data_IF_831942659420
#
_entry.id   IF_831942659420
#
_cell.length_a   1.000
_cell.length_b   1.000
_cell.length_c   1.000
_cell.angle_alpha   90.00
_cell.angle_beta   90.00
_cell.angle_gamma   90.00
#
_symmetry.space_group_name_H-M   'P 1'
#
loop_
_entity.id
_entity.type
_entity.pdbx_description
1 polymer ?
#
# COMPACT_ATOMS: atom_id res chain seq x y z
N UNK A 1 28.71 -85.31 31.95
CA UNK A 1 27.42 -83.93 31.78
C UNK A 1 27.91 -82.82 30.50
N UNK A 2 27.06 -83.40 29.69
CA UNK A 2 27.35 -82.08 28.14
C UNK A 2 25.82 -81.16 28.65
N UNK A 3 25.87 -80.24 28.89
CA UNK A 3 24.52 -79.32 27.99
C UNK A 3 24.63 -78.70 27.57
N UNK A 4 23.91 -78.76 26.53
CA UNK A 4 23.47 -78.21 24.90
C UNK A 4 22.57 -76.93 25.18
N UNK A 5 23.79 -75.90 24.98
CA UNK A 5 22.97 -74.06 24.76
C UNK A 5 22.12 -74.36 23.79
N UNK A 6 20.61 -74.56 22.96
CA UNK A 6 20.46 -74.07 21.91
C UNK A 6 19.98 -72.98 21.99
N UNK A 7 20.89 -71.98 20.71
CA UNK A 7 20.64 -70.73 20.33
C UNK A 7 19.39 -70.87 19.25
N UNK A 8 18.13 -69.88 19.84
CA UNK A 8 17.17 -69.31 19.20
C UNK A 8 17.76 -68.37 18.38
N UNK A 9 17.86 -68.60 16.81
CA UNK A 9 18.08 -67.06 16.20
C UNK A 9 16.25 -66.38 15.64
N UNK A 10 16.24 -65.89 16.39
CA UNK A 10 14.82 -64.62 15.91
C UNK A 10 15.44 -64.27 14.78
N UNK A 11 14.59 -64.39 13.23
CA UNK A 11 14.80 -63.55 12.45
C UNK A 11 13.50 -62.49 12.41
N UNK A 12 14.71 -61.20 12.74
CA UNK A 12 13.43 -60.02 12.58
C UNK A 12 13.20 -59.91 10.89
N UNK A 13 11.81 -60.26 11.03
CA UNK A 13 11.29 -59.64 9.67
C UNK A 13 11.34 -58.57 9.97
N UNK A 14 12.34 -57.34 9.54
CA UNK A 14 11.54 -55.93 9.12
C UNK A 14 10.78 -56.26 8.45
N UNK A 15 9.55 -55.70 8.21
CA UNK A 15 8.49 -55.38 7.61
C UNK A 15 8.79 -53.85 7.02
N UNK A 16 9.64 -53.51 6.08
CA UNK A 16 9.64 -52.46 5.08
C UNK A 16 7.93 -51.87 4.89
N UNK A 17 7.33 -51.35 5.62
CA UNK A 17 6.47 -51.12 5.14
C UNK A 17 7.01 -49.42 4.73
N UNK A 18 6.83 -49.87 3.27
CA UNK A 18 6.46 -48.62 2.15
C UNK A 18 5.83 -47.40 2.35
N UNK A 19 6.70 -46.45 3.18
CA UNK A 19 5.84 -45.22 3.17
C UNK A 19 5.60 -44.65 1.97
N UNK A 20 4.17 -45.02 1.63
CA UNK A 20 3.61 -44.01 0.36
C UNK A 20 4.02 -42.98 0.50
N UNK A 21 5.25 -42.36 -0.43
CA UNK A 21 5.77 -41.03 -0.87
C UNK A 21 4.23 -40.19 -0.99
N UNK A 22 3.84 -39.56 0.09
CA UNK A 22 2.73 -38.74 -0.05
C UNK A 22 2.50 -37.53 -0.90
N UNK A 23 4.10 -37.40 -1.57
CA UNK A 23 4.47 -36.47 -2.52
C UNK A 23 4.14 -37.12 -4.06
N UNK A 24 4.05 -38.64 -3.88
CA UNK A 24 3.48 -38.78 -5.42
C UNK A 24 2.12 -39.21 -5.47
N UNK A 25 1.37 -38.29 -4.63
CA UNK A 25 0.23 -38.04 -4.99
C UNK A 25 -0.68 -36.55 -4.92
N UNK A 26 0.72 -35.33 -5.09
CA UNK A 26 0.53 -34.20 -5.01
C UNK A 26 -0.60 -33.71 -6.02
N UNK A 27 -1.12 -32.81 -6.20
CA UNK A 27 -1.68 -31.81 -7.52
C UNK A 27 -1.06 -30.82 -7.42
N UNK A 28 -0.56 -29.96 -8.51
CA UNK A 28 0.02 -28.98 -8.98
C UNK A 28 -1.11 -28.39 -10.29
N UNK A 29 -0.60 -27.06 -10.22
CA UNK A 29 -1.31 -26.17 -11.23
C UNK A 29 -0.06 -25.65 -11.73
N UNK A 30 -0.09 -25.05 -13.35
CA UNK A 30 1.20 -24.62 -13.55
C UNK A 30 0.75 -23.17 -13.75
N UNK A 31 0.11 -22.51 -13.16
CA UNK A 31 -0.23 -21.32 -12.79
C UNK A 31 -0.93 -21.17 -11.48
N UNK A 32 -0.58 -20.04 -10.50
CA UNK A 32 -1.55 -20.07 -9.54
C UNK A 32 -2.67 -18.44 -9.22
N UNK A 33 -2.37 -17.92 -10.46
CA UNK A 33 -3.47 -17.26 -10.79
C UNK A 33 -4.09 -16.99 -12.22
N UNK A 34 -5.11 -16.28 -12.41
CA UNK A 34 -5.76 -16.43 -14.00
C UNK A 34 -6.86 -15.12 -14.11
N UNK A 35 -6.20 -14.25 -14.49
CA UNK A 35 -6.71 -12.97 -15.09
C UNK A 35 -8.05 -13.34 -16.22
N UNK A 36 -8.81 -12.09 -16.12
CA UNK A 36 -9.57 -12.13 -17.56
C UNK A 36 -10.42 -10.62 -17.12
N UNK A 37 -10.67 -10.24 -18.53
CA UNK A 37 -10.96 -9.15 -19.05
C UNK A 37 -12.58 -9.02 -19.05
N UNK A 38 -13.55 -8.45 -18.56
CA UNK A 38 -14.67 -8.18 -18.08
C UNK A 38 -15.73 -8.74 -19.43
N UNK A 39 -15.29 -8.51 -20.59
CA UNK A 39 -15.83 -9.08 -22.11
C UNK A 39 -15.34 -9.92 -22.66
N UNK A 40 -16.05 -10.55 -23.53
CA UNK A 40 -15.06 -11.33 -24.80
C UNK A 40 -13.50 -11.91 -23.97
N UNK A 41 -13.68 -12.22 -22.83
CA UNK A 41 -12.82 -13.14 -22.48
C UNK A 41 -12.30 -14.06 -23.24
N UNK A 42 -10.86 -13.92 -23.38
CA UNK A 42 -10.35 -15.38 -24.25
C UNK A 42 -9.86 -16.67 -23.24
N UNK A 43 -10.52 -17.65 -23.37
CA UNK A 43 -10.55 -19.10 -22.53
C UNK A 43 -8.76 -19.06 -22.61
N UNK A 44 -8.55 -19.45 -21.50
CA UNK A 44 -6.95 -19.62 -20.85
C UNK A 44 -6.96 -21.06 -20.37
N UNK A 45 -5.09 -21.89 -20.97
CA UNK A 45 -4.98 -23.01 -20.56
C UNK A 45 -4.32 -23.53 -19.43
N UNK A 46 -4.05 -23.98 -18.77
CA UNK A 46 -3.06 -24.44 -17.85
C UNK A 46 -3.46 -25.92 -17.52
N UNK A 47 -2.24 -26.37 -16.67
CA UNK A 47 -1.52 -27.67 -17.03
C UNK A 47 -1.83 -28.13 -15.51
N UNK A 48 -3.23 -29.42 -15.10
CA UNK A 48 -2.58 -29.78 -14.13
C UNK A 48 -1.87 -30.87 -13.85
N UNK A 49 -0.71 -31.15 -12.97
CA UNK A 49 0.24 -31.95 -12.82
C UNK A 49 -0.55 -33.02 -12.15
N UNK A 50 -0.72 -34.22 -11.70
CA UNK A 50 -1.09 -35.44 -10.59
C UNK A 50 -0.53 -36.81 -11.57
N UNK A 51 -0.14 -37.94 -10.63
CA UNK A 51 0.31 -39.06 -10.52
C UNK A 51 -1.18 -39.91 -10.75
N UNK A 52 -2.63 -39.18 -10.79
CA UNK A 52 -3.40 -40.23 -10.20
C UNK A 52 -4.50 -39.06 -10.49
N UNK A 53 -5.38 -39.89 -10.52
CA UNK A 53 -7.23 -39.07 -10.52
C UNK A 53 -7.00 -38.02 -9.54
N UNK A 54 -7.82 -36.83 -10.05
CA UNK A 54 -8.39 -35.88 -9.48
C UNK A 54 -9.47 -35.21 -10.24
N UNK A 55 -10.12 -34.41 -9.25
CA UNK A 55 -11.53 -34.02 -9.57
C UNK A 55 -11.64 -32.57 -9.10
N UNK A 56 -12.61 -31.82 -9.98
CA UNK A 56 -12.35 -29.81 -9.59
C UNK A 56 -13.59 -30.10 -8.66
N UNK A 57 -13.87 -28.93 -7.53
CA UNK A 57 -14.68 -28.54 -6.69
C UNK A 57 -15.63 -27.91 -7.40
N UNK A 58 -16.85 -28.09 -6.70
CA UNK A 58 -18.05 -26.57 -7.14
C UNK A 58 -17.67 -25.23 -7.65
N UNK A 59 -17.59 -24.66 -9.26
CA UNK A 59 -17.30 -23.68 -9.17
C UNK A 59 -18.37 -22.46 -9.41
N UNK A 60 -18.77 -21.39 -9.35
CA UNK A 60 -19.51 -20.33 -9.63
C UNK A 60 -20.08 -20.39 -10.96
N UNK A 61 -20.90 -20.02 -11.26
CA UNK A 61 -21.87 -20.32 -12.60
C UNK A 61 -21.05 -19.46 -13.67
N UNK A 62 -20.08 -18.65 -13.14
CA UNK A 62 -19.67 -17.91 -13.84
C UNK A 62 -18.39 -18.59 -14.67
N UNK A 63 -17.82 -19.47 -14.41
CA UNK A 63 -16.57 -19.63 -14.46
C UNK A 63 -16.94 -21.54 -14.95
N UNK A 64 -16.22 -22.00 -15.72
CA UNK A 64 -16.13 -23.56 -16.83
C UNK A 64 -15.14 -23.77 -16.85
N UNK A 65 -14.46 -24.75 -16.46
CA UNK A 65 -13.47 -25.86 -16.63
C UNK A 65 -13.31 -27.04 -17.57
N UNK A 66 -13.06 -27.09 -18.24
CA UNK A 66 -13.10 -28.57 -18.90
C UNK A 66 -11.21 -29.17 -19.45
N UNK A 67 -11.26 -30.45 -18.78
CA UNK A 67 -12.37 -31.17 -18.54
C UNK A 67 -12.12 -30.88 -16.64
N UNK A 68 -13.48 -31.02 -16.07
CA UNK A 68 -13.59 -30.95 -14.45
C UNK A 68 -12.91 -32.16 -13.96
N UNK A 69 -12.35 -33.06 -14.41
CA UNK A 69 -11.73 -34.12 -13.75
C UNK A 69 -11.03 -35.27 -14.92
N UNK A 70 -9.61 -35.41 -14.58
CA UNK A 70 -8.51 -36.16 -14.92
C UNK A 70 -7.50 -37.18 -14.61
N UNK A 71 -7.15 -38.03 -15.20
CA UNK A 71 -6.27 -38.82 -14.53
C UNK A 71 -4.76 -38.63 -15.14
N UNK A 72 -3.81 -38.19 -13.90
CA UNK A 72 -2.64 -38.15 -14.35
C UNK A 72 -2.92 -36.23 -14.99
N UNK A 73 -1.18 -35.84 -15.56
CA UNK A 73 -1.06 -34.73 -15.91
C UNK A 73 -2.12 -34.50 -17.15
N UNK A 74 -2.60 -33.43 -17.15
CA UNK A 74 -3.89 -32.72 -17.84
C UNK A 74 -3.98 -31.69 -17.99
N UNK A 75 -4.45 -31.11 -19.32
CA UNK A 75 -4.38 -29.90 -19.82
C UNK A 75 -5.92 -29.55 -19.96
N UNK A 76 -6.18 -28.18 -19.13
CA UNK A 76 -7.65 -28.10 -18.77
C UNK A 76 -8.14 -26.38 -19.42
N UNK A 77 -8.77 -26.42 -20.14
CA UNK A 77 -9.27 -24.98 -20.45
C UNK A 77 -10.27 -24.50 -19.21
N UNK A 78 -10.19 -22.87 -18.34
CA UNK A 78 -10.88 -22.29 -17.95
C UNK A 78 -11.19 -21.33 -19.15
N UNK A 79 -12.78 -20.80 -18.77
CA UNK A 79 -13.46 -19.89 -19.84
C UNK A 79 -14.50 -19.29 -18.50
N UNK A 80 -14.85 -17.78 -19.11
CA UNK A 80 -15.49 -16.90 -17.78
C UNK A 80 -16.84 -16.66 -19.14
N UNK A 81 -18.06 -16.39 -18.30
CA UNK A 81 -18.96 -15.58 -19.02
C UNK A 81 -18.90 -14.07 -18.92
N UNK A 82 -19.19 -13.52 -19.95
CA UNK A 82 -18.82 -11.40 -19.82
C UNK A 82 -19.51 -11.13 -18.30
N UNK A 83 -19.46 -10.39 -17.77
CA UNK A 83 -19.13 -9.85 -16.21
C UNK A 83 -19.93 -8.06 -16.77
N UNK A 84 -20.48 -8.14 -17.42
CA UNK A 84 -21.33 -6.49 -17.38
C UNK A 84 -21.89 -6.28 -16.40
N UNK A 85 -21.62 -4.69 -16.13
CA UNK A 85 -22.48 -4.21 -14.65
C UNK A 85 -23.17 -4.17 -14.83
N UNK A 86 -24.22 -4.11 -13.48
CA UNK A 86 -26.18 -3.59 -13.73
C UNK A 86 -25.90 -1.91 -12.65
N UNK A 87 -26.00 -1.51 -13.37
CA UNK A 87 -25.66 -0.17 -12.64
C UNK A 87 -24.42 1.04 -12.71
N UNK A 88 -24.34 1.89 -11.99
CA UNK A 88 -23.01 3.05 -12.14
C UNK A 88 -21.86 2.47 -11.57
N UNK A 89 -21.68 1.44 -10.48
CA UNK A 89 -20.63 0.55 -9.97
C UNK A 89 -20.23 -0.48 -10.27
N UNK A 90 -18.83 -0.73 -10.56
CA UNK A 90 -17.99 -1.60 -10.57
C UNK A 90 -18.06 -2.91 -10.08
N UNK A 91 -18.38 -3.72 -10.86
CA UNK A 91 -18.38 -5.19 -10.38
C UNK A 91 -17.57 -6.32 -10.29
N UNK A 92 -15.87 -6.34 -10.19
CA UNK A 92 -15.52 -7.23 -10.73
C UNK A 92 -15.14 -8.39 -9.31
N UNK A 93 -15.20 -9.87 -9.81
CA UNK A 93 -15.17 -10.64 -9.29
C UNK A 93 -14.19 -11.61 -9.17
N UNK A 94 -14.01 -12.62 -8.48
CA UNK A 94 -13.31 -13.41 -8.16
C UNK A 94 -13.58 -14.89 -7.31
N UNK A 95 -13.03 -15.96 -7.79
CA UNK A 95 -13.19 -17.33 -7.47
C UNK A 95 -11.88 -18.40 -7.03
N UNK A 96 -12.20 -18.89 -6.19
CA UNK A 96 -10.80 -20.24 -6.33
C UNK A 96 -11.35 -21.36 -7.21
N UNK A 97 -10.59 -21.41 -7.93
CA UNK A 97 -10.89 -23.05 -8.80
C UNK A 97 -9.60 -24.16 -7.83
N UNK A 98 -10.61 -25.25 -7.39
CA UNK A 98 -9.70 -26.10 -6.49
C UNK A 98 -9.75 -27.41 -6.91
N UNK A 99 -8.70 -27.94 -7.64
CA UNK A 99 -7.95 -29.53 -7.99
C UNK A 99 -7.78 -30.19 -6.85
N UNK A 100 -8.55 -31.79 -6.52
CA UNK A 100 -8.41 -32.36 -5.70
C UNK A 100 -7.64 -33.70 -6.17
N UNK A 101 -6.97 -34.30 -5.10
CA UNK A 101 -6.39 -35.42 -5.62
C UNK A 101 -7.22 -36.24 -4.82
N UNK A 102 -6.59 -37.48 -5.04
CA UNK A 102 -7.33 -38.93 -3.94
C UNK A 102 -7.25 -38.61 -2.40
N UNK A 103 -6.13 -37.82 -1.98
CA UNK A 103 -5.88 -37.69 -0.72
C UNK A 103 -6.08 -35.77 -0.25
N UNK A 104 -6.57 -35.63 1.09
CA UNK A 104 -6.75 -34.75 1.67
C UNK A 104 -5.65 -32.89 1.61
N UNK A 105 -4.57 -33.46 1.64
CA UNK A 105 -3.15 -33.20 1.21
C UNK A 105 -2.74 -32.65 -0.23
N UNK A 106 -3.21 -33.22 -1.03
CA UNK A 106 -3.77 -33.51 -2.25
C UNK A 106 -4.23 -32.19 -3.52
N UNK A 107 -3.97 -30.62 -3.05
CA UNK A 107 -4.94 -29.93 -3.63
C UNK A 107 -3.90 -29.36 -4.45
N UNK A 108 -4.48 -28.23 -5.40
CA UNK A 108 -4.00 -27.23 -6.06
C UNK A 108 -5.33 -26.28 -6.10
N UNK A 109 -4.84 -24.87 -5.74
CA UNK A 109 -5.25 -24.03 -5.86
C UNK A 109 -5.38 -22.74 -6.29
N UNK A 110 -6.26 -22.37 -7.71
CA UNK A 110 -5.82 -21.16 -8.57
C UNK A 110 -6.98 -20.50 -8.64
N UNK A 111 -6.12 -19.41 -8.53
CA UNK A 111 -7.24 -17.89 -8.45
C UNK A 111 -7.80 -17.20 -9.33
N UNK A 112 -8.76 -17.33 -9.62
CA UNK A 112 -9.58 -16.64 -10.87
C UNK A 112 -10.13 -15.07 -10.88
N UNK A 113 -9.48 -14.10 -11.06
CA UNK A 113 -10.18 -12.94 -11.68
C UNK A 113 -10.46 -12.47 -12.55
N UNK A 114 -11.75 -11.73 -12.93
CA UNK A 114 -12.45 -11.15 -14.09
C UNK A 114 -13.15 -9.74 -13.47
N UNK A 115 -11.78 -8.69 -14.34
CA UNK A 115 -12.29 -7.08 -14.59
C UNK A 115 -13.92 -6.94 -14.62
N UNK A 116 -14.19 -5.51 -13.91
CA UNK A 116 -15.45 -5.27 -13.74
C UNK A 116 -15.54 -4.15 -15.32
N UNK A 117 -16.88 -3.97 -15.99
CA UNK A 117 -16.75 -3.22 -17.08
C UNK A 117 -16.80 -1.69 -17.23
N UNK A 118 -16.51 -1.26 -15.70
CA UNK A 118 -16.44 0.41 -15.99
C UNK A 118 -15.27 0.72 -15.94
N UNK A 119 -14.24 -0.05 -16.45
CA UNK A 119 -13.05 0.15 -16.94
C UNK A 119 -12.57 -0.03 -18.82
N UNK A 120 -13.41 -1.02 -19.30
CA UNK A 120 -13.43 -2.35 -20.43
C UNK A 120 -12.76 -0.67 -21.75
N UNK A 121 -13.74 0.43 -21.61
CA UNK A 121 -12.95 1.50 -22.67
C UNK A 121 -12.74 2.64 -22.01
N UNK A 122 -11.91 2.71 -20.75
CA UNK A 122 -11.19 4.02 -20.05
C UNK A 122 -10.05 4.53 -20.87
N UNK A 123 -9.78 5.67 -21.25
CA UNK A 123 -8.90 6.24 -21.23
C UNK A 123 -8.12 6.08 -20.36
N UNK A 124 -6.44 6.06 -20.33
CA UNK A 124 -5.16 6.10 -19.81
C UNK A 124 -5.14 7.41 -19.89
N UNK A 125 -4.49 7.85 -18.88
CA UNK A 125 -3.77 8.76 -18.15
C UNK A 125 -2.81 8.92 -17.74
N UNK A 126 -1.71 9.77 -17.62
CA UNK A 126 -0.73 10.28 -17.08
C UNK A 126 -1.14 11.26 -15.67
N UNK A 127 -0.19 11.14 -14.53
CA UNK A 127 -0.54 11.97 -13.61
C UNK A 127 -0.91 13.01 -13.49
N UNK A 128 0.06 13.68 -14.66
CA UNK A 128 -0.09 15.59 -14.56
C UNK A 128 -1.40 15.35 -15.41
N UNK A 129 -2.17 14.95 -16.14
CA UNK A 129 -3.38 15.30 -16.50
C UNK A 129 -4.68 15.20 -16.02
N UNK A 130 -4.29 14.75 -14.41
CA UNK A 130 -5.51 14.44 -13.98
C UNK A 130 -5.93 15.43 -12.71
N UNK A 131 -5.23 16.39 -12.65
CA UNK A 131 -6.01 17.87 -12.07
C UNK A 131 -6.63 18.47 -13.24
N UNK A 132 -6.87 18.40 -13.99
CA UNK A 132 -7.91 18.88 -15.44
C UNK A 132 -8.79 18.06 -15.64
N UNK A 133 -8.99 17.02 -14.98
CA UNK A 133 -10.07 16.59 -15.48
C UNK A 133 -11.32 16.55 -14.26
N UNK A 134 -12.40 16.79 -14.74
CA UNK A 134 -13.93 16.69 -14.11
C UNK A 134 -14.09 15.45 -13.11
N UNK A 135 -14.49 16.25 -11.91
CA UNK A 135 -15.06 14.74 -11.07
C UNK A 135 -15.78 13.96 -11.36
N UNK A 136 -15.57 12.78 -11.15
CA UNK A 136 -16.21 11.27 -11.19
C UNK A 136 -15.75 11.19 -12.35
N UNK A 137 -14.99 11.76 -13.41
CA UNK A 137 -14.22 10.85 -14.08
C UNK A 137 -13.29 9.88 -14.05
N UNK A 138 -13.92 8.58 -14.74
CA UNK A 138 -13.18 7.28 -14.10
C UNK A 138 -11.83 7.57 -15.44
N UNK A 139 -10.66 7.03 -14.28
CA UNK A 139 -9.29 7.06 -14.93
C UNK A 139 -8.81 5.56 -14.53
N UNK A 140 -7.87 5.56 -15.54
CA UNK A 140 -6.52 4.66 -15.63
C UNK A 140 -5.39 5.02 -15.77
N UNK A 141 -4.54 5.11 -14.85
CA UNK A 141 -3.04 5.35 -14.65
C UNK A 141 -2.18 4.33 -14.68
N UNK A 142 -1.39 4.02 -15.72
CA UNK A 142 -0.67 2.75 -15.96
C UNK A 142 0.34 2.83 -15.32
N UNK A 143 1.11 4.26 -14.76
CA UNK A 143 2.03 3.98 -14.06
C UNK A 143 2.35 5.31 -13.02
N UNK A 144 2.27 5.30 -12.27
CA UNK A 144 2.78 6.24 -11.00
C UNK A 144 3.97 6.00 -10.05
N UNK A 145 4.47 6.73 -9.56
CA UNK A 145 5.76 6.55 -8.59
C UNK A 145 4.93 7.21 -7.23
N UNK A 146 4.88 6.15 -6.37
CA UNK A 146 4.55 6.66 -4.91
C UNK A 146 5.62 7.12 -4.36
N UNK A 147 5.08 8.58 -3.70
CA UNK A 147 6.63 9.14 -3.16
C UNK A 147 6.25 9.35 -1.84
N UNK A 148 4.74 9.39 -1.01
CA UNK A 148 4.73 9.49 0.32
C UNK A 148 3.17 8.24 0.41
N UNK A 149 3.60 7.62 1.69
CA UNK A 149 2.62 6.68 2.18
C UNK A 149 1.50 7.46 3.70
N UNK A 150 0.30 7.18 4.11
CA UNK A 150 -0.45 7.85 4.67
C UNK A 150 -1.28 6.60 5.16
N UNK A 151 -1.80 6.61 6.28
CA UNK A 151 -2.86 5.48 6.78
C UNK A 151 -3.94 5.69 5.99
N UNK A 152 -4.54 6.42 5.18
CA UNK A 152 -5.69 6.68 4.20
C UNK A 152 -5.32 6.50 2.87
N UNK A 153 -4.29 6.11 2.39
CA UNK A 153 -3.91 5.70 1.02
C UNK A 153 -1.96 6.39 0.34
N UNK A 154 -1.86 6.89 -0.51
CA UNK A 154 -0.62 7.54 -0.63
C UNK A 154 -0.65 8.75 -1.85
N UNK A 155 0.69 9.29 -1.94
CA UNK A 155 0.99 10.31 -2.73
C UNK A 155 1.43 9.75 -3.90
N UNK A 156 1.54 9.90 -4.79
CA UNK A 156 1.97 9.73 -6.45
C UNK A 156 2.50 11.11 -7.26
N UNK A 157 3.60 10.92 -8.06
CA UNK A 157 3.87 11.77 -8.88
C UNK A 157 4.04 11.37 -10.36
N UNK A 158 4.42 12.60 -11.08
CA UNK A 158 4.53 12.71 -12.59
C UNK A 158 5.87 12.37 -12.56
N UNK A 159 6.15 12.14 -13.47
CA UNK A 159 7.64 12.00 -14.05
C UNK A 159 8.73 13.10 -13.57
N UNK A 160 8.18 14.08 -13.72
CA UNK A 160 9.00 15.40 -14.00
C UNK A 160 9.23 15.94 -12.19
N UNK A 161 8.30 15.16 -11.13
CA UNK A 161 8.04 15.61 -10.06
C UNK A 161 7.11 16.65 -9.91
N UNK A 162 6.51 17.48 -11.27
CA UNK A 162 5.77 18.55 -11.43
C UNK A 162 4.31 18.44 -10.61
N UNK A 163 3.55 17.48 -10.66
CA UNK A 163 2.46 16.93 -10.14
C UNK A 163 2.70 16.04 -9.42
N UNK A 164 1.32 15.96 -8.42
CA UNK A 164 1.39 15.26 -7.30
C UNK A 164 -0.12 15.07 -7.26
N UNK A 165 -0.58 13.73 -7.06
CA UNK A 165 -1.99 13.60 -6.77
C UNK A 165 -2.09 12.66 -5.97
N UNK A 166 -3.25 12.82 -4.50
CA UNK A 166 -3.43 11.88 -3.63
C UNK A 166 -4.02 10.48 -4.20
N UNK A 167 -3.82 9.28 -3.71
CA UNK A 167 -4.45 8.22 -4.06
C UNK A 167 -5.19 7.24 -3.12
N UNK A 168 -6.49 8.10 -2.58
CA UNK A 168 -7.33 6.90 -1.95
C UNK A 168 -7.81 6.05 -1.98
N UNK A 169 -6.51 4.69 -1.26
CA UNK A 169 -6.48 3.42 -1.49
C UNK A 169 -6.56 2.36 0.14
N UNK A 170 -6.87 1.56 0.04
CA UNK A 170 -6.80 0.60 1.40
C UNK A 170 -5.35 -0.25 1.13
N UNK A 171 -4.96 -0.44 -0.49
CA UNK A 171 -4.20 -1.17 -0.72
C UNK A 171 -2.93 -1.09 -0.04
N UNK A 172 -2.25 -1.76 0.63
CA UNK A 172 -0.50 -1.27 0.79
C UNK A 172 0.34 -1.58 0.03
N UNK A 173 0.93 0.39 -0.07
CA UNK A 173 2.06 0.38 -1.06
C UNK A 173 2.90 0.92 -0.22
N UNK A 174 4.41 0.75 -0.62
CA UNK A 174 5.84 1.22 -0.41
C UNK A 174 6.56 2.70 -0.72
N UNK A 175 6.84 3.80 -0.17
CA UNK A 175 7.58 4.59 -1.25
C UNK A 175 8.73 4.13 -1.79
N UNK A 176 8.32 4.71 -3.05
CA UNK A 176 9.42 4.12 -4.40
C UNK A 176 8.79 2.95 -5.10
N UNK A 177 7.77 2.65 -4.95
CA UNK A 177 6.94 1.60 -5.66
C UNK A 177 6.10 2.54 -6.93
N UNK A 178 5.95 1.96 -7.96
CA UNK A 178 5.64 2.05 -9.03
C UNK A 178 4.31 1.53 -9.28
N UNK A 179 2.80 2.07 -9.51
CA UNK A 179 1.54 1.66 -9.36
C UNK A 179 0.92 1.99 -10.68
N UNK A 180 0.40 1.07 -11.17
CA UNK A 180 -0.92 1.22 -11.72
C UNK A 180 -2.14 1.52 -10.99
N UNK A 181 -3.05 2.61 -11.98
CA UNK A 181 -4.10 2.94 -11.17
C UNK A 181 -5.60 2.93 -11.56
N UNK A 182 -6.53 2.14 -11.49
CA UNK A 182 -7.98 2.68 -11.85
C UNK A 182 -8.70 3.23 -10.78
N UNK A 183 -9.01 4.38 -11.11
CA UNK A 183 -10.47 4.68 -9.79
C UNK A 183 -11.23 6.17 -10.47
N UNK A 184 -11.94 6.75 -9.81
CA UNK A 184 -12.62 8.22 -10.44
C UNK A 184 -12.19 9.72 -9.83
N UNK A 185 -11.78 10.30 -10.32
CA UNK A 185 -11.31 11.79 -10.07
C UNK A 185 -12.52 12.09 -9.34
N UNK A 186 -11.82 13.04 -8.30
CA UNK A 186 -12.51 13.74 -7.26
C UNK A 186 -11.77 14.74 -6.55
N UNK A 187 -12.11 15.98 -6.28
CA UNK A 187 -11.58 17.28 -5.77
C UNK A 187 -12.36 17.06 -3.73
N UNK A 188 -11.11 17.50 -3.02
CA UNK A 188 -11.48 17.23 -1.63
C UNK A 188 -12.13 18.65 -0.98
N UNK A 189 -12.27 18.69 0.30
CA UNK A 189 -12.88 19.59 0.89
C UNK A 189 -12.02 21.20 1.32
N UNK A 190 -10.48 20.72 0.74
CA UNK A 190 -9.13 22.41 0.25
C UNK A 190 -9.39 22.20 -1.25
N UNK A 191 -9.98 21.80 -1.77
CA UNK A 191 -10.38 21.91 -3.71
C UNK A 191 -8.94 21.31 -3.73
N UNK A 192 -8.39 20.49 -3.34
CA UNK A 192 -7.41 19.85 -4.11
C UNK A 192 -7.62 18.29 -4.42
N UNK A 193 -7.18 18.09 -5.77
CA UNK A 193 -7.51 16.77 -6.65
C UNK A 193 -7.32 15.88 -5.70
N UNK A 194 -7.93 14.52 -5.95
CA UNK A 194 -7.32 13.37 -5.48
C UNK A 194 -8.42 12.14 -6.37
N UNK A 195 -7.65 10.63 -6.22
CA UNK A 195 -7.95 9.94 -6.73
C UNK A 195 -8.50 9.06 -6.04
N UNK A 196 -10.31 8.85 -6.17
CA UNK A 196 -10.71 7.21 -5.78
C UNK A 196 -10.68 6.42 -5.86
N UNK A 197 -9.46 5.10 -5.59
CA UNK A 197 -9.35 3.99 -6.36
C UNK A 197 -10.03 2.70 -6.12
N UNK A 198 -10.34 2.05 -7.20
CA UNK A 198 -11.04 0.96 -7.55
C UNK A 198 -9.50 -0.19 -6.75
N UNK A 199 -9.15 0.17 -7.81
CA UNK A 199 -8.14 -1.16 -7.94
C UNK A 199 -6.52 -0.26 -7.68
N UNK A 200 -5.28 -1.05 -7.16
CA UNK A 200 -4.09 -0.23 -7.24
C UNK A 200 -3.40 -1.79 -7.38
N UNK A 201 -2.35 -2.00 -8.29
CA UNK A 201 -1.67 -2.79 -8.87
C UNK A 201 -0.11 -2.59 -8.96
N UNK A 202 0.68 -2.94 -7.68
CA UNK A 202 2.13 -2.34 -8.10
C UNK A 202 3.16 -3.09 -9.35
N UNK A 203 3.44 -2.52 -9.96
CA UNK A 203 4.06 -2.22 -10.94
C UNK A 203 5.58 -2.81 -10.93
N UNK A 204 6.08 -2.12 -10.14
CA UNK A 204 7.77 -2.67 -10.13
C UNK A 204 7.81 -1.58 -8.23
N UNK A 205 8.92 -2.28 -7.62
CA UNK A 205 9.11 -1.79 -6.33
C UNK A 205 10.72 -0.97 -6.16
N UNK A 206 10.84 -0.25 -5.48
CA UNK A 206 12.22 -0.06 -5.07
C UNK A 206 12.99 0.92 -5.81
N UNK A 207 12.13 1.91 -6.41
CA UNK A 207 12.63 2.67 -7.69
C UNK A 207 13.28 3.80 -6.62
N UNK A 208 14.13 4.32 -7.53
CA UNK A 208 14.72 5.68 -6.84
C UNK A 208 13.90 6.48 -6.78
N UNK A 209 13.95 7.76 -6.31
CA UNK A 209 12.98 8.82 -5.95
C UNK A 209 14.12 10.06 -5.41
N UNK A 210 13.85 10.89 -6.80
CA UNK A 210 14.88 12.28 -6.75
C UNK A 210 14.06 13.35 -6.41
N UNK A 211 13.28 13.26 -4.76
CA UNK A 211 12.68 14.59 -4.23
C UNK A 211 13.04 15.80 -4.53
N UNK A 212 12.67 17.09 -5.17
CA UNK A 212 13.50 18.42 -5.58
C UNK A 212 13.04 18.98 -4.24
N UNK A 213 14.03 20.37 -4.68
CA UNK A 213 13.93 21.31 -3.58
C UNK A 213 12.59 21.72 -3.04
N UNK A 214 12.71 21.35 -1.54
CA UNK A 214 11.03 21.82 -1.05
C UNK A 214 11.03 23.38 -1.14
N UNK A 215 10.05 23.79 -1.34
CA UNK A 215 9.72 24.96 -0.49
C UNK A 215 9.51 25.19 0.90
N UNK A 216 10.17 25.54 1.26
CA UNK A 216 10.30 26.44 2.69
C UNK A 216 9.14 27.33 2.93
N UNK A 217 8.15 26.87 3.71
CA UNK A 217 7.29 27.54 3.78
C UNK A 217 6.93 28.11 5.45
N UNK A 218 8.14 27.62 6.30
CA UNK A 218 8.07 28.15 7.72
C UNK A 218 7.73 29.41 8.27
N UNK A 219 8.46 30.56 7.33
CA UNK A 219 8.13 31.81 7.32
C UNK A 219 6.89 32.46 6.93
N UNK A 220 5.78 31.61 5.97
CA UNK A 220 4.63 32.02 5.33
C UNK A 220 3.35 30.84 6.28
N UNK A 221 3.71 29.96 7.24
CA UNK A 221 3.07 29.11 7.38
C UNK A 221 1.18 29.96 7.92
N UNK A 222 1.56 31.12 7.83
CA UNK A 222 0.01 32.02 8.04
C UNK A 222 -0.48 32.29 6.89
N UNK A 223 -0.49 32.75 5.90
CA UNK A 223 -0.28 32.89 4.75
C UNK A 223 -0.19 32.01 3.78
N UNK A 224 0.14 30.69 4.13
CA UNK A 224 0.50 30.11 2.73
C UNK A 224 -0.94 29.35 1.90
N UNK A 225 -1.07 28.79 0.91
CA UNK A 225 -2.00 28.13 0.37
C UNK A 225 -1.52 27.96 -0.85
N UNK A 226 -1.96 26.89 -1.66
CA UNK A 226 -1.47 26.61 -2.87
C UNK A 226 -3.40 25.62 -3.20
N UNK A 227 -3.33 25.76 -4.84
CA UNK A 227 -4.16 25.06 -5.12
C UNK A 227 -3.99 23.62 -6.15
N UNK A 228 -2.35 23.35 -5.55
CA UNK A 228 -1.83 21.80 -5.80
C UNK A 228 -1.45 21.27 -4.86
N UNK A 229 -1.03 20.18 -4.48
CA UNK A 229 -0.23 19.20 -3.28
C UNK A 229 1.17 19.78 -3.71
N UNK A 230 1.64 20.36 -3.67
CA UNK A 230 3.28 20.99 -3.61
C UNK A 230 3.99 20.12 -2.86
N UNK A 231 5.22 20.00 -2.72
CA UNK A 231 6.50 20.01 -2.38
C UNK A 231 6.78 20.87 -1.33
N UNK A 232 6.52 20.33 -0.35
CA UNK A 232 6.77 22.11 0.93
C UNK A 232 7.67 21.28 2.29
N UNK A 233 8.15 22.15 2.88
CA UNK A 233 8.79 21.75 3.70
C UNK A 233 8.65 22.81 5.05
N UNK A 234 8.53 22.74 6.55
CA UNK A 234 8.30 23.41 7.56
C UNK A 234 9.33 22.63 8.94
N UNK A 235 9.71 23.47 9.37
CA UNK A 235 10.89 23.74 10.62
C UNK A 235 9.89 24.43 11.60
N UNK A 236 9.99 23.59 13.12
CA UNK A 236 9.49 23.76 14.18
C UNK A 236 9.83 23.11 15.34
N UNK A 237 8.93 23.51 16.57
CA UNK A 237 8.87 21.99 17.48
C UNK A 237 7.53 21.17 17.39
N UNK A 238 8.15 19.33 17.07
CA UNK A 238 7.08 18.62 16.79
C UNK A 238 6.17 18.40 18.43
N UNK A 239 5.10 18.11 18.46
CA UNK A 239 3.73 18.09 20.13
C UNK A 239 2.73 17.28 19.43
N UNK A 240 3.03 15.98 19.22
CA UNK A 240 1.59 15.48 19.01
C UNK A 240 1.56 15.04 17.61
N UNK A 241 1.01 15.26 16.84
CA UNK A 241 1.18 15.33 15.27
C UNK A 241 1.56 17.03 14.80
N UNK A 242 1.43 18.04 15.71
CA UNK A 242 1.33 19.32 14.85
C UNK A 242 2.95 19.89 15.57
N UNK A 243 3.51 19.99 14.13
CA UNK A 243 4.53 21.10 14.36
C UNK A 243 4.39 22.72 14.13
N UNK A 244 5.12 23.16 15.83
CA UNK A 244 4.25 24.50 16.27
C UNK A 244 5.97 25.43 15.96
N UNK A 245 5.40 26.91 15.17
CA UNK A 245 6.08 27.31 14.46
C UNK A 245 6.65 28.87 15.49
N UNK A 246 7.98 29.02 15.78
CA UNK A 246 8.08 30.45 16.69
C UNK A 246 7.46 31.51 15.79
N UNK A 247 6.50 32.26 17.20
CA UNK A 247 6.43 33.74 16.44
C UNK A 247 5.07 33.52 15.31
N UNK A 248 4.58 32.43 14.34
CA UNK A 248 3.70 32.00 13.99
C UNK A 248 2.14 31.41 14.40
N UNK A 249 0.97 32.32 13.93
CA UNK A 249 -0.21 32.25 14.38
C UNK A 249 -0.26 30.76 14.59
N UNK A 250 -0.13 30.04 13.03
CA UNK A 250 -0.38 28.39 12.21
C UNK A 250 0.35 27.70 12.97
N UNK A 251 0.11 26.46 13.06
CA UNK A 251 0.99 25.70 13.40
C UNK A 251 1.11 24.56 11.92
N UNK A 252 2.04 23.45 11.61
CA UNK A 252 1.73 22.84 10.49
C UNK A 252 1.06 21.28 11.49
N UNK A 253 0.26 20.90 10.75
CA UNK A 253 -0.37 19.74 10.98
C UNK A 253 -0.17 18.50 10.28
N UNK A 254 0.22 17.44 10.25
CA UNK A 254 0.79 16.30 9.87
C UNK A 254 -0.54 14.92 10.10
N UNK A 255 -0.86 15.12 8.59
CA UNK A 255 -2.04 14.53 8.36
C UNK A 255 -1.75 13.05 8.05
N UNK A 256 -2.90 12.11 8.36
CA UNK A 256 -2.66 10.45 8.21
C UNK A 256 -1.19 9.90 8.03
N UNK A 257 -0.56 10.24 9.58
CA UNK A 257 0.96 10.05 9.58
C UNK A 257 0.76 8.62 9.62
N UNK A 258 1.79 7.74 8.81
CA UNK A 258 2.04 6.08 9.41
C UNK A 258 2.37 6.48 10.19
N UNK A 259 2.83 4.93 10.69
CA UNK A 259 3.65 4.61 12.23
C UNK A 259 5.40 4.71 11.95
N UNK A 260 5.69 4.59 10.55
CA UNK A 260 6.94 4.66 9.82
C UNK A 260 7.78 6.18 10.37
N UNK A 261 6.97 7.17 10.12
CA UNK A 261 7.27 8.59 10.70
C UNK A 261 7.79 8.66 12.30
N UNK A 262 7.12 7.84 12.91
CA UNK A 262 7.62 7.57 14.33
C UNK A 262 7.57 8.59 14.93
N UNK A 263 6.13 9.79 15.12
CA UNK A 263 6.33 11.03 15.67
C UNK A 263 6.25 10.96 17.18
N UNK A 264 6.01 9.68 17.72
CA UNK A 264 5.86 9.65 19.14
C UNK A 264 7.33 9.93 19.51
N UNK A 265 8.74 9.21 19.16
CA UNK A 265 9.45 9.32 19.59
C UNK A 265 10.44 10.92 19.26
N UNK A 266 9.69 11.64 18.03
CA UNK A 266 10.23 13.00 18.13
C UNK A 266 9.27 14.19 18.70
N UNK A 267 8.67 13.56 19.77
CA UNK A 267 7.62 14.75 20.40
C UNK A 267 8.41 15.65 21.09
N UNK A 268 8.46 16.70 20.99
CA UNK A 268 9.26 17.83 21.83
C UNK A 268 10.43 18.07 20.84
N UNK A 269 10.83 17.39 20.21
CA UNK A 269 12.26 17.58 19.44
C UNK A 269 11.66 18.96 18.13
N UNK A 270 13.11 19.85 18.16
CA UNK A 270 12.27 20.32 16.80
C UNK A 270 13.11 19.35 15.38
N UNK A 271 12.16 20.27 14.79
CA UNK A 271 12.42 19.18 12.95
C UNK A 271 12.11 20.00 11.92
N UNK A 272 12.35 19.46 11.45
CA UNK A 272 11.74 19.83 9.99
C UNK A 272 11.10 18.75 8.52
N UNK A 273 9.29 19.09 9.04
CA UNK A 273 9.00 18.76 8.11
C UNK A 273 9.06 17.95 6.64
N UNK A 274 9.14 17.25 5.88
CA UNK A 274 8.70 17.28 4.39
C UNK A 274 7.59 16.34 3.97
N UNK A 275 6.71 16.88 2.79
CA UNK A 275 5.91 16.67 2.51
C UNK A 275 4.92 17.20 1.64
N UNK A 276 3.65 16.94 1.22
CA UNK A 276 3.08 17.33 0.73
C UNK A 276 1.64 18.01 1.17
N UNK A 277 1.15 19.56 0.38
CA UNK A 277 0.45 20.55 1.15
C UNK A 277 -1.01 19.44 1.01
N UNK A 278 -1.81 19.43 1.99
CA UNK A 278 -2.86 18.90 1.94
C UNK A 278 -3.97 20.20 2.51
N UNK A 279 -3.68 21.42 1.96
CA UNK A 279 -4.85 22.13 1.86
C UNK A 279 -4.32 22.72 3.53
N UNK A 280 -5.46 24.06 3.91
CA UNK A 280 -5.70 25.00 5.17
C UNK A 280 -7.08 24.55 6.10
N UNK A 281 -7.04 23.88 7.37
CA UNK A 281 -7.61 24.17 8.46
C UNK A 281 -7.41 24.88 9.43
N UNK A 282 -7.82 25.81 9.18
CA UNK A 282 -7.20 26.43 10.20
C UNK A 282 -7.39 26.52 11.94
N UNK A 283 -6.66 26.86 13.20
CA UNK A 283 -5.12 27.58 12.72
C UNK A 283 -4.38 26.29 12.43
N UNK A 284 -4.15 25.78 11.52
CA UNK A 284 -3.48 24.65 10.61
C UNK A 284 -3.22 24.74 9.37
N UNK A 285 -2.01 24.67 8.84
CA UNK A 285 -1.67 24.11 7.40
C UNK A 285 -1.88 22.49 7.58
N UNK A 286 -1.93 22.14 6.57
CA UNK A 286 -1.68 21.01 6.53
C UNK A 286 -1.08 20.29 6.28
N UNK A 287 -0.34 18.88 6.15
CA UNK A 287 0.64 18.51 5.63
C UNK A 287 0.66 16.97 5.59
N UNK A 288 1.00 16.38 4.47
CA UNK A 288 1.07 14.95 4.05
C UNK A 288 2.37 14.46 4.26
N UNK A 289 2.96 14.32 5.29
CA UNK A 289 4.45 13.90 5.35
C UNK A 289 5.10 12.67 4.44
N UNK A 290 6.20 12.93 3.69
CA UNK A 290 6.92 11.86 3.37
C UNK A 290 8.10 11.81 4.30
N UNK A 291 8.53 12.29 5.02
CA UNK A 291 9.88 12.41 5.86
C UNK A 291 9.66 13.33 7.21
N UNK A 292 10.65 13.12 8.02
CA UNK A 292 11.11 13.80 8.82
C UNK A 292 12.52 13.77 9.53
N UNK A 293 12.98 15.25 9.32
CA UNK A 293 14.29 15.23 9.89
C UNK A 293 14.38 15.73 11.32
N UNK A 294 14.88 14.68 12.04
CA UNK A 294 15.11 15.22 13.83
C UNK A 294 16.19 16.02 13.66
N UNK A 295 16.08 17.57 14.07
CA UNK A 295 17.11 18.62 15.21
C UNK A 295 17.70 18.33 16.35
N UNK A 296 17.00 17.64 16.84
CA UNK A 296 16.92 17.30 18.21
C UNK A 296 15.92 17.86 19.32
N UNK A 297 16.48 17.82 20.62
CA UNK A 297 16.03 18.95 21.75
C UNK A 297 16.03 20.30 21.29
N UNK A 298 15.33 20.95 21.79
CA UNK A 298 15.68 22.49 21.56
C UNK A 298 16.94 22.90 23.00
N UNK A 299 17.60 23.40 22.98
CA UNK A 299 18.15 24.48 23.53
C UNK A 299 17.69 24.66 24.27
N UNK A 300 17.30 24.53 25.57
CA UNK A 300 16.73 25.73 26.53
C UNK A 300 17.73 26.75 27.37
N UNK A 301 17.89 27.61 27.06
CA UNK A 301 18.49 28.70 27.42
C UNK A 301 18.30 28.54 28.83
N UNK A 302 18.46 28.17 29.81
CA UNK A 302 19.08 28.23 31.19
C UNK A 302 19.26 29.67 31.36
N UNK A 303 18.45 30.82 31.91
CA UNK A 303 19.22 31.85 32.45
C UNK A 303 20.46 31.65 33.20
N UNK A 304 22.12 31.88 33.09
CA UNK A 304 22.46 31.42 33.99
C UNK A 304 22.36 31.95 35.55
N UNK A 305 23.26 32.01 36.50
CA UNK A 305 23.34 32.48 37.82
C UNK A 305 23.46 34.29 37.51
N UNK A 306 24.45 34.31 36.42
CA UNK A 306 25.04 35.27 36.31
C UNK A 306 23.43 36.39 35.35
N UNK A 307 22.53 35.56 34.57
CA UNK A 307 21.70 36.19 34.22
C UNK A 307 20.95 36.92 35.01
N UNK A 308 20.32 35.90 36.19
CA UNK A 308 19.72 36.17 37.43
C UNK A 308 20.04 37.53 37.86
N UNK A 309 21.25 37.41 38.37
CA UNK A 309 21.58 38.35 39.06
C UNK A 309 21.52 39.89 38.33
N UNK A 310 22.15 40.19 36.96
CA UNK A 310 21.43 41.16 35.83
C UNK A 310 20.65 41.69 36.30
N UNK A 311 19.17 40.43 35.86
CA UNK A 311 17.75 40.98 35.88
C UNK A 311 17.44 41.23 37.63
N UNK A 312 17.63 40.70 38.99
CA UNK A 312 17.57 41.23 39.70
C UNK A 312 17.86 42.41 40.11
N UNK A 313 18.95 43.13 39.83
CA UNK A 313 19.58 44.27 39.73
C UNK A 313 18.92 45.08 38.72
N UNK A 314 18.50 44.85 38.14
CA UNK A 314 17.73 45.91 37.20
C UNK A 314 16.12 46.19 38.00
N UNK A 315 15.04 45.22 38.22
CA UNK A 315 14.66 44.85 39.21
C UNK A 315 14.66 45.79 40.23
N UNK A 316 15.65 45.82 41.10
CA UNK A 316 16.31 46.75 42.34
C UNK A 316 16.07 48.07 42.08
N UNK A 317 16.19 48.60 40.81
CA UNK A 317 16.87 50.01 40.28
C UNK A 317 15.12 50.26 40.10
N UNK A 318 14.82 49.99 39.58
CA UNK A 318 13.19 50.35 39.08
C UNK A 318 12.12 50.25 40.47
N UNK A 319 12.65 49.48 41.53
CA UNK A 319 12.16 49.97 42.88
C UNK A 319 12.75 51.23 43.90
N UNK A 320 13.79 51.96 43.47
CA UNK A 320 14.15 53.31 43.96
C UNK A 320 13.85 54.53 42.94
N UNK A 321 12.72 54.09 42.11
CA UNK A 321 12.11 55.50 41.29
C UNK A 321 11.06 55.76 41.66
N UNK A 322 10.51 55.69 42.57
CA UNK A 322 9.17 56.08 43.18
C UNK A 322 9.34 57.25 44.36
#
# INVERSE_FOLDING_TARGET
>A
IMASVLFLSATLLGSCSEEENTLSKAVLASASALDFEAEGAQPKTITVYADADWVMEDLPEWITVTPATGNGTTDVTVSVTDNMRDGAEDNPRKATIVFKGCTLASRAEVVVSQDGDKYRDCQEYTVDELPALEDETVVSVPEALVTAVTTSGCIVTDAQYDVNMFLQTATAVNVGDKVAVKGSKGTDAHALPYVVCDEVRVVSEGNNIDYPEAHDVTAEVDSYTSDSREWISASGVLSGNNVTIDGAVNSVSIIDAPESLNLAALNGHKVTVYGYFDGVAAPALRIQAARIEDKGVPKRCWLTDTDWKKVAVLLSICRNVT
#
